data_IF_173453106881
#
_entry.id   IF_173453106881
#
_cell.length_a   1.000
_cell.length_b   1.000
_cell.length_c   1.000
_cell.angle_alpha   90.00
_cell.angle_beta   90.00
_cell.angle_gamma   90.00
#
_symmetry.space_group_name_H-M   'P 1'
#
loop_
_entity.id
_entity.type
_entity.pdbx_description
1 polymer ?
#
# COMPACT_ATOMS: atom_id res chain seq x y z
N UNK A 1 -76.07 -56.79 -35.74
CA UNK A 1 -76.71 -55.71 -34.35
C UNK A 1 -75.78 -55.96 -33.44
N UNK A 2 -74.71 -55.03 -32.98
CA UNK A 2 -73.95 -55.32 -31.56
C UNK A 2 -74.88 -54.87 -30.56
N UNK A 3 -75.49 -55.96 -29.34
CA UNK A 3 -76.00 -55.20 -28.17
C UNK A 3 -75.50 -54.58 -27.38
N UNK A 4 -76.58 -53.39 -26.88
CA UNK A 4 -76.61 -52.20 -26.12
C UNK A 4 -75.53 -51.85 -25.57
N UNK A 5 -75.29 -53.74 -24.85
CA UNK A 5 -73.96 -53.46 -23.21
C UNK A 5 -72.89 -53.40 -24.38
N UNK A 6 -72.54 -53.39 -25.43
CA UNK A 6 -71.35 -53.44 -26.15
C UNK A 6 -70.87 -52.37 -26.27
N UNK A 7 -71.98 -51.38 -26.72
CA UNK A 7 -72.04 -50.32 -27.64
C UNK A 7 -71.17 -49.03 -26.31
N UNK A 8 -72.14 -49.15 -25.05
CA UNK A 8 -71.63 -48.36 -23.76
C UNK A 8 -70.08 -48.63 -23.82
N UNK A 9 -70.03 -49.75 -23.32
CA UNK A 9 -68.63 -50.13 -23.07
C UNK A 9 -67.48 -49.33 -24.26
N UNK A 10 -67.60 -49.55 -25.53
CA UNK A 10 -66.98 -48.76 -26.46
C UNK A 10 -67.41 -47.22 -26.60
N UNK A 11 -68.19 -46.83 -26.02
CA UNK A 11 -68.55 -45.22 -25.60
C UNK A 11 -67.89 -44.66 -24.78
N UNK A 12 -68.26 -45.29 -23.14
CA UNK A 12 -67.00 -45.78 -22.14
C UNK A 12 -65.63 -45.25 -22.50
N UNK A 13 -65.33 -45.96 -23.46
CA UNK A 13 -63.79 -46.27 -23.39
C UNK A 13 -63.10 -45.25 -24.31
N UNK A 14 -63.55 -44.55 -25.53
CA UNK A 14 -63.44 -43.65 -26.19
C UNK A 14 -63.45 -42.59 -25.35
N UNK A 15 -64.90 -42.52 -24.92
CA UNK A 15 -64.96 -41.26 -24.12
C UNK A 15 -63.49 -40.87 -22.38
N UNK A 16 -63.29 -41.95 -22.05
CA UNK A 16 -62.14 -42.01 -20.92
C UNK A 16 -60.97 -41.89 -21.65
N UNK A 17 -60.74 -41.65 -22.95
CA UNK A 17 -59.44 -41.60 -23.79
C UNK A 17 -59.52 -40.27 -24.05
N UNK A 18 -60.06 -39.60 -24.63
CA UNK A 18 -60.55 -38.12 -25.18
C UNK A 18 -60.62 -36.95 -23.78
N UNK A 19 -60.42 -37.25 -22.87
CA UNK A 19 -59.86 -36.28 -21.83
C UNK A 19 -58.19 -36.50 -21.33
N UNK A 20 -57.96 -36.87 -22.73
CA UNK A 20 -56.03 -36.35 -23.01
C UNK A 20 -56.27 -34.97 -23.44
N UNK A 21 -55.68 -34.74 -22.25
CA UNK A 21 -55.10 -33.49 -22.30
C UNK A 21 -54.72 -32.68 -20.67
N UNK A 22 -53.48 -33.92 -20.71
CA UNK A 22 -52.33 -33.71 -19.43
C UNK A 22 -52.48 -32.15 -19.37
N UNK A 23 -53.09 -31.58 -17.92
CA UNK A 23 -53.00 -30.87 -17.11
C UNK A 23 -51.56 -31.56 -16.30
N UNK A 24 -50.12 -31.17 -17.05
CA UNK A 24 -49.34 -31.49 -16.41
C UNK A 24 -49.33 -29.34 -15.68
N UNK A 25 -49.05 -29.78 -14.57
CA UNK A 25 -48.97 -28.08 -14.03
C UNK A 25 -47.13 -28.37 -15.03
N UNK A 26 -46.91 -27.33 -15.38
CA UNK A 26 -46.22 -26.56 -15.77
C UNK A 26 -46.04 -25.38 -15.12
N UNK A 27 -44.83 -26.02 -14.08
CA UNK A 27 -44.58 -25.02 -13.31
C UNK A 27 -43.05 -24.31 -13.95
N UNK A 28 -43.60 -23.08 -14.44
CA UNK A 28 -42.67 -22.09 -15.54
C UNK A 28 -41.71 -22.02 -14.19
N UNK A 29 -40.17 -22.55 -15.09
CA UNK A 29 -39.19 -22.73 -14.19
C UNK A 29 -38.66 -21.38 -14.45
N UNK A 30 -38.83 -20.71 -13.33
CA UNK A 30 -38.68 -19.27 -12.49
C UNK A 30 -37.00 -19.50 -12.81
N UNK A 31 -35.96 -19.12 -13.55
CA UNK A 31 -34.80 -18.19 -13.53
C UNK A 31 -34.65 -16.49 -13.42
N UNK A 32 -33.97 -16.62 -11.83
CA UNK A 32 -33.78 -15.19 -11.81
C UNK A 32 -32.31 -14.90 -11.35
N UNK A 33 -31.24 -13.36 -12.07
CA UNK A 33 -30.09 -13.29 -12.09
C UNK A 33 -30.29 -12.54 -10.82
N UNK A 34 -29.24 -12.20 -10.22
CA UNK A 34 -29.03 -10.99 -8.93
C UNK A 34 -28.07 -10.80 -9.24
N UNK A 35 -27.42 -9.03 -9.08
CA UNK A 35 -26.08 -8.57 -8.74
C UNK A 35 -26.43 -8.00 -7.73
N UNK A 36 -25.39 -7.71 -6.93
CA UNK A 36 -24.50 -6.97 -5.89
C UNK A 36 -23.59 -6.10 -5.91
N UNK A 37 -22.93 -5.30 -5.11
CA UNK A 37 -22.02 -4.24 -5.25
C UNK A 37 -21.56 -3.80 -3.80
N UNK A 38 -20.10 -4.44 -3.31
CA UNK A 38 -19.42 -3.95 -2.26
C UNK A 38 -18.66 -2.57 -2.98
N UNK A 39 -18.38 -2.16 -1.59
CA UNK A 39 -16.82 -0.85 -1.62
C UNK A 39 -15.97 -1.38 -1.23
N UNK A 40 -14.59 -1.17 -2.03
CA UNK A 40 -13.68 -1.36 -1.23
C UNK A 40 -13.41 -0.20 -0.54
N UNK A 41 -13.00 0.01 0.87
CA UNK A 41 -11.88 1.06 1.63
C UNK A 41 -10.88 1.52 0.95
N UNK A 42 -10.13 2.39 1.51
CA UNK A 42 -9.34 3.09 1.11
C UNK A 42 -8.36 2.87 2.31
N UNK A 43 -6.71 3.13 1.97
CA UNK A 43 -5.68 2.86 3.42
C UNK A 43 -5.57 4.72 3.60
N UNK A 44 -4.91 4.65 5.15
CA UNK A 44 -4.92 5.84 5.77
C UNK A 44 -3.23 6.15 5.33
N UNK A 45 -2.74 5.07 5.12
CA UNK A 45 -1.28 5.16 4.89
C UNK A 45 -0.67 5.06 5.81
N UNK A 46 1.01 5.23 5.92
CA UNK A 46 1.84 5.01 7.23
C UNK A 46 2.40 6.24 7.33
N UNK A 47 2.85 6.99 8.50
CA UNK A 47 4.09 7.99 8.74
C UNK A 47 5.13 7.60 9.44
N UNK A 48 6.09 7.98 9.38
CA UNK A 48 7.42 8.02 9.65
C UNK A 48 7.35 9.18 10.59
N UNK A 49 8.04 8.98 11.69
CA UNK A 49 8.35 10.15 12.87
C UNK A 49 9.46 9.72 13.47
N UNK A 50 9.93 10.96 14.52
CA UNK A 50 10.70 10.48 15.57
C UNK A 50 12.42 10.41 14.86
N UNK A 51 12.59 10.97 13.41
CA UNK A 51 14.08 10.49 12.97
C UNK A 51 15.10 10.89 13.95
N UNK A 52 16.21 9.96 14.43
CA UNK A 52 16.62 10.38 14.76
C UNK A 52 18.18 10.02 14.45
N UNK A 53 19.61 10.77 14.68
CA UNK A 53 20.65 10.10 14.70
C UNK A 53 21.57 9.75 15.83
N UNK A 54 22.02 9.07 16.13
CA UNK A 54 23.14 8.41 17.25
C UNK A 54 24.52 8.87 17.64
N UNK A 55 24.84 9.82 16.71
CA UNK A 55 26.28 10.90 16.86
C UNK A 55 25.96 12.09 15.97
N UNK A 56 27.15 12.54 15.82
CA UNK A 56 27.36 14.09 15.20
C UNK A 56 28.58 13.45 14.16
N UNK A 57 28.21 14.35 12.85
CA UNK A 57 28.84 13.89 11.48
C UNK A 57 29.65 15.05 11.11
N UNK A 58 31.29 14.40 10.64
CA UNK A 58 32.44 15.00 10.63
C UNK A 58 32.28 14.73 9.22
N UNK A 59 33.34 15.56 8.50
CA UNK A 59 34.27 14.28 7.34
C UNK A 59 35.02 13.57 7.24
N UNK A 60 33.86 12.37 6.65
CA UNK A 60 34.67 10.82 6.50
C UNK A 60 33.85 9.98 7.53
N UNK A 61 32.91 10.26 8.64
CA UNK A 61 32.22 9.70 9.27
C UNK A 61 30.67 9.13 9.39
N UNK A 62 30.27 7.93 10.09
CA UNK A 62 28.71 7.58 9.39
C UNK A 62 28.69 7.49 10.55
N UNK A 63 26.96 7.97 10.67
CA UNK A 63 25.87 7.85 12.13
C UNK A 63 25.08 6.44 11.72
N UNK A 64 24.30 5.83 12.51
CA UNK A 64 23.20 5.35 12.67
C UNK A 64 21.91 6.25 12.90
N UNK A 65 20.89 5.46 12.13
CA UNK A 65 19.67 6.23 11.71
C UNK A 65 18.61 5.16 12.27
N UNK A 66 17.62 5.99 13.41
CA UNK A 66 16.57 5.59 14.03
C UNK A 66 14.97 6.50 13.86
N UNK A 67 13.77 5.26 13.90
CA UNK A 67 12.77 6.15 13.45
C UNK A 67 11.84 5.62 13.90
N UNK A 68 10.25 5.98 13.92
CA UNK A 68 9.19 5.17 14.36
C UNK A 68 8.05 5.02 13.06
N UNK A 69 7.92 3.93 12.77
CA UNK A 69 7.01 3.84 11.99
C UNK A 69 5.48 3.65 12.15
N UNK A 70 4.51 4.51 11.99
CA UNK A 70 3.02 4.71 12.46
C UNK A 70 1.98 4.25 11.30
N UNK A 71 1.33 2.83 11.63
CA UNK A 71 -0.11 2.39 10.62
C UNK A 71 -1.11 3.80 11.02
N UNK A 72 -1.48 4.87 10.81
CA UNK A 72 -2.39 5.80 10.85
C UNK A 72 -4.42 4.91 10.52
N UNK A 73 -3.96 3.86 10.00
CA UNK A 73 -5.27 3.07 9.72
C UNK A 73 -5.40 2.31 10.86
N UNK A 74 -6.68 2.36 11.34
CA UNK A 74 -7.20 1.86 12.70
C UNK A 74 -8.26 0.45 12.41
N UNK A 75 -8.22 0.27 10.90
CA UNK A 75 -8.85 -0.71 11.08
C UNK A 75 -8.39 -1.52 9.74
N UNK A 76 -7.04 -1.64 9.64
CA UNK A 76 -6.32 -2.92 8.61
C UNK A 76 -4.55 -2.32 9.06
N UNK A 77 -3.83 -3.89 9.34
CA UNK A 77 -2.55 -3.36 9.54
C UNK A 77 -2.31 -3.23 7.99
N UNK A 78 -0.43 -3.25 8.27
CA UNK A 78 -0.33 -2.46 6.82
C UNK A 78 1.10 -3.31 6.49
N UNK A 79 1.80 -3.47 5.78
CA UNK A 79 2.78 -4.15 5.37
C UNK A 79 4.24 -2.95 4.60
N UNK A 80 5.11 -2.77 5.46
CA UNK A 80 5.97 -2.32 4.92
C UNK A 80 7.59 -2.60 4.25
N UNK A 81 7.70 -2.67 2.65
CA UNK A 81 8.86 -3.17 2.42
C UNK A 81 9.99 -2.65 2.85
N UNK A 82 10.10 -1.70 2.46
CA UNK A 82 11.88 -0.70 2.86
C UNK A 82 11.53 0.60 3.23
N UNK A 83 12.34 1.06 3.76
CA UNK A 83 12.11 2.99 3.95
C UNK A 83 13.45 3.45 3.32
N UNK A 84 13.19 4.17 2.46
CA UNK A 84 14.20 4.67 1.55
C UNK A 84 14.05 6.74 2.09
N UNK A 85 15.25 6.99 1.62
CA UNK A 85 14.99 8.42 1.23
C UNK A 85 14.09 9.02 0.36
N UNK A 86 13.19 10.04 0.91
CA UNK A 86 12.32 10.17 0.24
C UNK A 86 12.52 11.76 -0.29
N UNK A 87 13.24 11.15 -1.64
CA UNK A 87 13.04 12.44 -3.08
C UNK A 87 11.89 12.82 -3.28
N UNK A 88 11.30 12.77 -2.71
CA UNK A 88 9.75 13.68 -3.23
C UNK A 88 9.19 13.32 -4.56
N UNK A 89 8.71 14.26 -5.22
CA UNK A 89 8.64 14.06 -6.83
C UNK A 89 9.38 14.79 -7.53
N UNK A 90 9.72 13.71 -8.34
CA UNK A 90 10.61 14.40 -9.59
C UNK A 90 9.62 15.45 -10.82
N UNK A 91 10.04 16.06 -10.57
CA UNK A 91 9.78 17.45 -11.86
C UNK A 91 10.53 17.39 -12.83
N UNK A 92 10.00 16.51 -13.85
CA UNK A 92 10.53 16.25 -15.09
C UNK A 92 10.93 17.92 -15.82
N UNK A 93 10.30 18.83 -15.78
CA UNK A 93 10.31 19.79 -15.99
C UNK A 93 11.51 20.99 -15.98
N UNK A 94 11.72 20.68 -13.98
CA UNK A 94 13.05 21.52 -14.17
C UNK A 94 14.13 20.54 -13.58
N UNK A 95 14.00 19.39 -13.57
CA UNK A 95 14.87 18.45 -13.42
C UNK A 95 15.15 18.38 -12.01
N UNK A 96 14.29 18.63 -11.49
CA UNK A 96 14.48 19.07 -9.59
C UNK A 96 13.38 17.58 -9.19
N UNK A 97 13.79 17.41 -7.91
CA UNK A 97 12.59 17.04 -6.82
C UNK A 97 12.11 17.81 -5.85
N UNK A 98 10.59 17.77 -6.18
CA UNK A 98 9.58 18.94 -4.99
C UNK A 98 10.58 18.16 -3.99
N UNK A 99 10.20 19.13 -2.95
CA UNK A 99 10.44 19.11 -1.55
C UNK A 99 9.01 17.68 -0.84
N UNK A 100 10.14 16.87 -0.22
CA UNK A 100 11.56 16.92 0.01
C UNK A 100 12.19 16.08 -0.78
N UNK A 101 13.30 16.82 -0.48
CA UNK A 101 14.48 15.88 -1.74
C UNK A 101 15.66 15.41 -0.78
N UNK A 102 15.00 14.11 -0.01
CA UNK A 102 15.68 13.53 0.68
C UNK A 102 16.86 14.39 1.83
N UNK A 103 17.31 14.66 1.71
CA UNK A 103 18.25 15.39 2.53
C UNK A 103 18.46 16.79 2.17
N UNK A 104 18.21 17.79 3.55
CA UNK A 104 18.07 18.69 3.86
C UNK A 104 18.95 19.37 4.43
N UNK A 105 19.40 20.36 4.32
CA UNK A 105 20.25 21.31 4.87
C UNK A 105 19.68 22.51 5.21
N UNK A 106 19.88 23.12 7.06
CA UNK A 106 19.65 24.11 6.90
C UNK A 106 19.84 25.76 5.87
N UNK A 107 18.77 26.58 5.93
CA UNK A 107 19.41 27.50 4.91
C UNK A 107 20.37 28.11 5.06
N UNK A 108 20.63 28.89 6.15
CA UNK A 108 22.33 29.27 6.28
C UNK A 108 23.08 28.41 5.95
N UNK A 109 23.39 27.19 6.43
CA UNK A 109 24.62 26.65 6.08
C UNK A 109 24.20 26.13 4.50
N UNK A 110 23.13 25.78 3.71
CA UNK A 110 23.06 25.39 2.44
C UNK A 110 23.95 26.84 1.48
N UNK A 111 23.40 28.31 1.52
CA UNK A 111 23.64 29.21 1.15
C UNK A 111 25.30 29.60 1.53
N UNK A 112 25.94 29.46 2.66
CA UNK A 112 27.15 29.16 3.15
C UNK A 112 28.02 28.40 2.19
N UNK A 113 27.52 27.35 1.28
CA UNK A 113 28.20 25.93 0.86
C UNK A 113 28.33 25.13 1.01
N UNK A 114 27.99 24.54 2.00
CA UNK A 114 27.55 23.02 2.93
C UNK A 114 26.68 22.38 1.83
N UNK A 115 26.95 21.80 1.07
CA UNK A 115 26.17 21.19 -0.10
C UNK A 115 25.76 19.56 0.45
N UNK A 116 24.44 19.30 -0.09
CA UNK A 116 23.73 18.15 0.01
C UNK A 116 24.44 17.03 -0.22
N UNK A 117 25.05 17.33 -1.54
CA UNK A 117 26.22 15.94 -1.95
C UNK A 117 27.51 15.66 -1.58
N UNK A 118 27.45 16.39 0.08
CA UNK A 118 28.78 15.70 0.78
C UNK A 118 27.82 14.54 1.64
N UNK A 119 26.19 14.41 1.40
CA UNK A 119 25.83 13.24 2.54
C UNK A 119 25.45 12.60 1.64
N UNK A 120 25.23 11.17 2.22
CA UNK A 120 24.78 10.02 1.68
C UNK A 120 24.21 9.09 2.44
N UNK A 121 22.67 8.69 2.85
CA UNK A 121 21.56 7.84 3.33
C UNK A 121 22.01 6.81 2.66
N UNK A 122 22.60 5.66 3.54
CA UNK A 122 22.27 3.82 3.11
C UNK A 122 21.00 3.70 3.67
N UNK A 123 20.47 3.41 3.30
CA UNK A 123 18.63 2.68 3.09
C UNK A 123 19.05 1.18 3.72
N UNK A 124 18.51 0.64 4.73
CA UNK A 124 18.72 -0.70 5.12
C UNK A 124 18.24 -2.13 3.93
N UNK A 125 18.33 -2.81 4.24
CA UNK A 125 17.82 -3.99 3.08
C UNK A 125 16.39 -3.67 2.50
N UNK A 126 15.77 -4.69 3.49
CA UNK A 126 14.01 -4.71 3.69
C UNK A 126 13.76 -5.17 4.88
N UNK A 127 12.86 -4.41 5.54
CA UNK A 127 11.75 -4.97 6.44
C UNK A 127 11.00 -5.82 6.53
N UNK A 128 10.26 -6.05 5.75
CA UNK A 128 9.28 -6.95 5.64
C UNK A 128 8.28 -7.08 6.47
N UNK A 129 7.91 -5.95 6.93
CA UNK A 129 7.06 -6.19 8.63
C UNK A 129 5.49 -5.69 8.28
N UNK A 130 4.26 -6.13 8.71
CA UNK A 130 3.64 -6.12 8.70
C UNK A 130 2.92 -5.40 10.16
N UNK A 131 2.46 -3.92 10.31
CA UNK A 131 2.22 -2.99 11.78
C UNK A 131 0.71 -3.40 11.48
N UNK A 132 0.47 -3.71 13.05
CA UNK A 132 -0.96 -3.44 13.33
C UNK A 132 -1.99 -2.30 13.00
N UNK A 133 -3.05 -2.38 12.73
CA UNK A 133 -4.28 -0.96 12.96
C UNK A 133 -3.72 -0.29 13.88
N UNK A 134 -3.62 0.77 14.14
CA UNK A 134 -3.22 1.96 14.84
C UNK A 134 -2.02 1.50 15.92
N UNK A 135 -1.15 0.24 15.12
CA UNK A 135 0.47 0.05 15.76
C UNK A 135 1.58 1.47 15.07
N UNK A 136 2.23 0.92 15.73
CA UNK A 136 3.63 1.67 15.93
C UNK A 136 4.90 0.65 16.24
N UNK A 137 5.97 0.54 15.93
CA UNK A 137 6.78 -0.22 15.32
C UNK A 137 8.27 0.84 14.80
N UNK A 138 8.78 0.45 16.34
CA UNK A 138 10.33 1.46 16.45
C UNK A 138 11.30 0.17 15.89
N UNK A 139 11.60 1.38 14.68
CA UNK A 139 13.15 0.94 14.17
C UNK A 139 14.59 2.10 14.73
N UNK A 140 14.81 0.87 15.92
CA UNK A 140 16.26 1.29 16.46
C UNK A 140 17.41 1.19 15.55
N UNK A 141 18.58 2.02 16.26
CA UNK A 141 19.87 2.06 15.43
C UNK A 141 20.19 0.45 15.95
N UNK A 142 21.00 -0.39 15.06
CA UNK A 142 21.33 0.41 13.44
C UNK A 142 20.15 0.12 12.24
N UNK A 143 19.66 -0.36 12.75
CA UNK A 143 18.33 -1.17 11.43
C UNK A 143 17.85 0.17 10.87
N UNK A 144 17.87 0.99 11.47
CA UNK A 144 17.17 2.62 10.37
C UNK A 144 18.22 2.76 9.12
N UNK A 145 19.24 2.25 8.79
CA UNK A 145 20.23 2.55 8.03
C UNK A 145 21.64 3.28 8.69
N UNK A 146 22.42 4.45 7.86
CA UNK A 146 23.15 5.08 8.15
C UNK A 146 23.24 6.31 7.30
N UNK A 147 23.77 7.38 8.02
CA UNK A 147 23.64 8.66 7.29
C UNK A 147 25.52 8.91 7.58
N UNK A 148 26.10 9.47 6.36
CA UNK A 148 28.00 9.30 6.15
C UNK A 148 27.80 11.20 5.47
N UNK A 149 28.51 11.79 6.14
CA UNK A 149 29.10 12.79 5.58
C UNK A 149 30.39 12.56 4.88
N UNK A 150 30.66 12.27 3.70
CA UNK A 150 31.95 12.42 2.92
C UNK A 150 33.20 13.47 3.22
N UNK A 151 33.99 12.58 2.93
CA UNK A 151 35.11 13.14 3.62
C UNK A 151 35.58 13.49 1.56
N UNK A 152 35.68 15.62 1.65
CA UNK A 152 35.95 15.28 0.11
C UNK A 152 37.87 16.18 0.12
N UNK A 153 37.82 16.22 -1.26
CA UNK A 153 39.17 17.27 -1.56
C UNK A 153 38.75 18.97 -1.35
N UNK A 154 37.03 18.90 -1.25
CA UNK A 154 36.87 20.26 -1.14
C UNK A 154 36.71 20.96 0.56
N UNK A 155 36.74 22.41 0.67
CA UNK A 155 36.48 22.38 2.19
C UNK A 155 35.43 22.62 2.46
N UNK A 156 34.68 21.62 3.87
CA UNK A 156 33.24 21.42 4.28
C UNK A 156 33.17 22.01 5.51
N UNK A 157 33.76 23.51 5.78
CA UNK A 157 33.98 24.02 7.38
C UNK A 157 32.20 24.58 7.10
N UNK A 158 31.76 25.16 6.20
CA UNK A 158 30.46 25.84 5.30
C UNK A 158 29.22 24.64 6.44
N UNK A 159 29.61 23.53 6.61
CA UNK A 159 28.83 22.18 7.12
C UNK A 159 28.51 22.41 8.79
N UNK A 160 30.14 23.23 9.61
CA UNK A 160 30.08 23.46 10.72
C UNK A 160 28.64 23.59 11.59
N UNK A 161 28.06 22.93 12.12
CA UNK A 161 26.99 23.19 13.62
C UNK A 161 25.84 23.18 12.69
N UNK A 162 25.92 22.82 11.18
CA UNK A 162 24.59 22.87 10.06
C UNK A 162 23.55 21.82 10.88
N UNK A 163 22.10 21.61 10.65
CA UNK A 163 21.20 21.06 11.13
C UNK A 163 21.06 20.09 9.47
N UNK A 164 21.31 18.86 9.44
CA UNK A 164 20.81 18.00 8.43
C UNK A 164 19.70 17.35 8.99
N UNK A 165 18.31 17.37 8.12
CA UNK A 165 17.23 16.92 8.08
C UNK A 165 17.30 15.24 7.19
N UNK A 166 17.00 14.42 7.41
CA UNK A 166 16.53 13.36 7.03
C UNK A 166 15.09 13.08 6.64
N UNK A 167 14.71 12.89 5.34
CA UNK A 167 12.91 12.66 5.03
C UNK A 167 12.99 11.43 4.55
N UNK A 168 12.77 10.56 5.17
CA UNK A 168 11.98 8.95 4.96
C UNK A 168 10.67 8.51 4.56
N UNK A 169 10.53 7.98 3.03
CA UNK A 169 9.74 7.38 2.69
C UNK A 169 9.70 5.71 3.33
N UNK A 170 8.41 5.31 3.00
CA UNK A 170 8.55 3.70 2.80
C UNK A 170 8.17 3.54 1.73
N UNK A 171 9.24 2.23 0.72
CA UNK A 171 8.87 1.93 -0.65
C UNK A 171 8.30 0.61 -0.35
N UNK A 172 7.54 0.31 -0.93
CA UNK A 172 6.69 -0.90 -1.23
C UNK A 172 6.87 -1.56 -2.48
N UNK A 173 7.63 -0.97 -3.27
CA UNK A 173 7.71 -1.29 -4.84
C UNK A 173 8.30 -2.97 -5.37
N UNK A 174 8.80 -3.24 -3.83
CA UNK A 174 9.51 -4.98 -3.56
C UNK A 174 9.01 -6.07 -3.40
N UNK A 175 7.80 -5.47 -2.32
CA UNK A 175 6.65 -6.13 -2.30
C UNK A 175 5.23 -7.30 -3.01
#
# INVERSE_FOLDING_TARGET
MLSTKKRIAMAAGLLVVAIGASAAFAYWTASGTGSGNATAGTDSGVKIQNVAFDGTLYPGTTVNVSFDILNNSSSTPVKVGKVVADQGTFDAVHSTYEWPAGIEIDSTHATAGCLVGDFVYTAPAAYNHEIAASGDYVVSAPDGGTLKMNDTSSNQDACKTATVTLHLKVDNSAI
#
